data_IF_381189327701
#
_entry.id   IF_381189327701
#
_cell.length_a   1.000
_cell.length_b   1.000
_cell.length_c   1.000
_cell.angle_alpha   90.00
_cell.angle_beta   90.00
_cell.angle_gamma   90.00
#
_symmetry.space_group_name_H-M   'P 1'
#
loop_
_entity.id
_entity.type
_entity.pdbx_description
1 polymer ?
#
# COMPACT_ATOMS: atom_id res chain seq x y z
N UNK A 1 -17.65 -15.09 -29.98
CA UNK A 1 -17.28 -16.26 -28.79
C UNK A 1 -17.12 -15.38 -27.63
N UNK A 2 -17.67 -15.81 -26.61
CA UNK A 2 -17.40 -15.02 -25.46
C UNK A 2 -16.56 -15.50 -24.59
N UNK A 3 -15.60 -14.54 -24.02
CA UNK A 3 -14.18 -14.98 -23.41
C UNK A 3 -13.95 -14.43 -22.24
N UNK A 4 -13.22 -15.20 -21.11
CA UNK A 4 -12.88 -14.50 -19.63
C UNK A 4 -11.24 -14.70 -20.17
N UNK A 5 -10.46 -13.39 -20.13
CA UNK A 5 -9.00 -12.91 -20.15
C UNK A 5 -8.29 -14.01 -19.09
N UNK A 6 -7.26 -14.21 -19.31
CA UNK A 6 -6.26 -14.75 -17.84
C UNK A 6 -5.51 -13.86 -17.49
N UNK A 7 -4.74 -12.85 -18.88
CA UNK A 7 -3.96 -11.79 -18.71
C UNK A 7 -4.04 -10.98 -19.77
N UNK A 8 -3.59 -9.72 -19.25
CA UNK A 8 -3.85 -8.54 -20.16
C UNK A 8 -3.07 -8.46 -21.70
N UNK A 9 -4.47 -8.31 -22.89
CA UNK A 9 -4.25 -8.35 -24.20
C UNK A 9 -4.37 -7.54 -24.76
N UNK A 10 -3.19 -6.70 -25.14
CA UNK A 10 -3.06 -5.69 -26.27
C UNK A 10 -4.30 -5.41 -26.97
N UNK A 11 -4.96 -4.23 -26.97
CA UNK A 11 -5.78 -4.12 -28.39
C UNK A 11 -7.05 -5.08 -27.60
N UNK A 12 -7.52 -5.43 -26.92
CA UNK A 12 -8.52 -6.38 -25.92
C UNK A 12 -8.77 -6.27 -25.14
N UNK A 13 -8.35 -6.16 -24.00
CA UNK A 13 -8.60 -5.69 -22.53
C UNK A 13 -8.08 -6.47 -21.60
N UNK A 14 -8.19 -6.27 -20.37
CA UNK A 14 -7.59 -6.46 -18.92
C UNK A 14 -7.94 -8.04 -18.59
N UNK A 15 -6.85 -8.42 -17.62
CA UNK A 15 -6.51 -9.90 -16.62
C UNK A 15 -8.21 -9.89 -16.43
N UNK A 16 -8.96 -10.50 -16.49
CA UNK A 16 -10.54 -11.00 -15.63
C UNK A 16 -11.30 -10.49 -16.45
N UNK A 17 -11.35 -9.83 -17.39
CA UNK A 17 -12.15 -9.05 -18.43
C UNK A 17 -13.04 -9.93 -19.25
N UNK A 18 -14.35 -9.74 -19.18
CA UNK A 18 -15.25 -10.57 -20.41
C UNK A 18 -15.18 -10.07 -21.67
N UNK A 19 -14.50 -10.32 -22.38
CA UNK A 19 -14.71 -9.95 -24.07
C UNK A 19 -15.49 -10.67 -24.97
N UNK A 20 -15.97 -10.19 -25.76
CA UNK A 20 -16.15 -11.24 -27.09
C UNK A 20 -15.67 -10.74 -28.27
N UNK A 21 -15.15 -11.47 -28.74
CA UNK A 21 -14.05 -12.43 -29.89
C UNK A 21 -14.69 -12.80 -31.17
N UNK A 22 -13.94 -12.88 -32.48
CA UNK A 22 -14.13 -13.75 -33.40
C UNK A 22 -13.71 -15.26 -32.96
N UNK A 23 -14.45 -16.27 -33.28
CA UNK A 23 -14.57 -17.77 -33.02
C UNK A 23 -12.79 -17.99 -33.19
N UNK A 24 -12.58 -17.61 -34.73
CA UNK A 24 -11.20 -18.21 -35.06
C UNK A 24 -9.98 -17.47 -34.16
N UNK A 25 -10.13 -16.17 -33.82
CA UNK A 25 -8.83 -15.86 -32.91
C UNK A 25 -9.02 -16.22 -31.49
N UNK A 26 -10.16 -16.85 -30.59
CA UNK A 26 -10.39 -17.10 -29.48
C UNK A 26 -9.97 -18.93 -29.34
N UNK A 27 -9.90 -19.54 -30.64
CA UNK A 27 -10.33 -21.04 -30.80
C UNK A 27 -8.55 -20.93 -31.47
N UNK A 28 -8.08 -20.50 -32.11
CA UNK A 28 -6.44 -21.14 -32.83
C UNK A 28 -5.29 -19.77 -31.77
N UNK A 29 -5.96 -18.68 -31.35
CA UNK A 29 -5.15 -17.94 -30.75
C UNK A 29 -4.99 -17.71 -29.22
N UNK A 30 -6.50 -17.78 -28.65
CA UNK A 30 -6.27 -16.91 -27.09
C UNK A 30 -6.00 -18.07 -26.14
N UNK A 31 -6.88 -19.19 -26.55
CA UNK A 31 -7.32 -20.35 -25.69
C UNK A 31 -5.69 -21.15 -25.64
N UNK A 32 -5.13 -21.37 -26.88
CA UNK A 32 -4.03 -22.42 -27.04
C UNK A 32 -3.08 -21.62 -26.19
N UNK A 33 -2.62 -20.38 -26.47
CA UNK A 33 -2.05 -19.46 -25.86
C UNK A 33 -2.26 -19.28 -24.80
N UNK A 34 -3.05 -19.78 -23.77
CA UNK A 34 -3.65 -19.72 -22.17
C UNK A 34 -3.53 -18.92 -22.21
N UNK A 35 -3.78 -17.45 -22.81
CA UNK A 35 -4.40 -16.18 -22.81
C UNK A 35 -5.64 -16.06 -22.59
N UNK A 36 -6.76 -16.99 -22.54
CA UNK A 36 -8.03 -16.68 -22.29
C UNK A 36 -8.43 -17.95 -22.17
N UNK A 37 -10.07 -18.28 -21.33
CA UNK A 37 -10.76 -19.10 -20.85
C UNK A 37 -12.21 -18.79 -21.75
N UNK A 38 -12.93 -19.56 -22.06
CA UNK A 38 -14.19 -20.00 -22.40
C UNK A 38 -15.33 -19.20 -21.48
N UNK A 39 -15.51 -18.28 -21.25
CA UNK A 39 -16.92 -17.71 -20.77
C UNK A 39 -18.41 -18.18 -20.39
N UNK A 40 -18.23 -19.33 -19.89
CA UNK A 40 -18.92 -20.71 -19.12
C UNK A 40 -20.33 -20.05 -18.09
N UNK A 41 -21.22 -20.45 -18.04
CA UNK A 41 -21.74 -20.06 -16.47
C UNK A 41 -21.19 -20.06 -15.61
N UNK A 42 -20.39 -21.55 -15.42
CA UNK A 42 -19.93 -22.17 -14.44
C UNK A 42 -18.56 -21.33 -14.08
N UNK A 43 -17.85 -20.71 -15.72
CA UNK A 43 -16.01 -19.62 -15.42
C UNK A 43 -16.63 -18.51 -14.97
N UNK A 44 -18.33 -17.72 -15.56
CA UNK A 44 -18.53 -16.46 -14.65
C UNK A 44 -18.92 -16.46 -13.54
N UNK A 45 -19.62 -17.59 -12.93
CA UNK A 45 -19.68 -17.77 -11.50
C UNK A 45 -18.64 -17.47 -10.21
N UNK A 46 -17.37 -18.20 -11.09
CA UNK A 46 -15.87 -18.52 -10.48
C UNK A 46 -15.21 -16.86 -10.76
N UNK A 47 -15.31 -16.23 -11.39
CA UNK A 47 -15.29 -14.86 -11.75
C UNK A 47 -15.47 -13.85 -10.71
N UNK A 48 -17.24 -14.14 -11.18
CA UNK A 48 -17.69 -13.17 -10.17
C UNK A 48 -17.38 -13.34 -8.35
N UNK A 49 -17.40 -14.41 -8.36
CA UNK A 49 -16.85 -14.97 -6.43
C UNK A 49 -15.36 -14.27 -6.44
N UNK A 50 -14.25 -14.47 -7.22
CA UNK A 50 -13.17 -13.92 -7.37
C UNK A 50 -13.33 -12.69 -6.65
N UNK A 51 -14.02 -11.80 -7.79
CA UNK A 51 -13.78 -10.55 -7.97
C UNK A 51 -14.73 -9.85 -6.43
N UNK A 52 -15.54 -10.87 -6.36
CA UNK A 52 -16.07 -10.64 -4.41
C UNK A 52 -15.51 -10.36 -3.68
N UNK A 53 -14.87 -11.81 -3.78
CA UNK A 53 -13.85 -11.93 -2.77
C UNK A 53 -12.61 -10.97 -2.30
N UNK A 54 -12.16 -10.25 -3.76
CA UNK A 54 -10.61 -9.31 -3.81
C UNK A 54 -11.59 -8.03 -3.23
N UNK A 55 -12.92 -7.55 -3.51
CA UNK A 55 -13.45 -6.13 -3.04
C UNK A 55 -13.18 -6.42 -1.53
N UNK A 56 -13.85 -7.65 -0.85
CA UNK A 56 -13.83 -7.66 0.21
C UNK A 56 -12.52 -7.82 0.85
N UNK A 57 -11.49 -8.15 0.79
CA UNK A 57 -10.31 -7.91 1.18
C UNK A 57 -9.44 -6.99 0.83
N UNK A 58 -10.20 -6.01 -0.20
CA UNK A 58 -9.39 -4.67 -0.23
C UNK A 58 -10.23 -3.72 0.47
N UNK A 59 -11.49 -4.00 0.97
CA UNK A 59 -12.06 -3.25 1.79
C UNK A 59 -11.72 -3.34 3.21
N UNK A 60 -11.28 -4.84 3.85
CA UNK A 60 -10.80 -4.88 4.83
C UNK A 60 -9.40 -3.93 4.90
N UNK A 61 -8.15 -4.40 4.22
CA UNK A 61 -7.38 -3.89 3.76
C UNK A 61 -7.19 -2.08 4.60
N UNK A 62 -8.63 -1.02 3.73
CA UNK A 62 -9.19 0.29 3.80
C UNK A 62 -9.34 0.09 5.12
N UNK A 63 -10.12 -0.55 6.02
CA UNK A 63 -10.66 -0.52 7.48
C UNK A 63 -9.63 -0.33 8.24
N UNK A 64 -8.68 -1.79 8.27
CA UNK A 64 -7.64 -1.43 8.99
C UNK A 64 -6.41 -0.35 8.70
N UNK A 65 -6.28 -0.24 7.67
CA UNK A 65 -5.08 1.08 7.39
C UNK A 65 -6.01 1.93 7.96
N UNK A 66 -7.06 2.18 8.53
CA UNK A 66 -7.94 3.38 8.75
C UNK A 66 -8.42 3.55 10.09
N UNK A 67 -8.01 2.36 10.81
CA UNK A 67 -8.30 2.21 12.21
C UNK A 67 -6.54 2.94 12.67
N UNK A 68 -5.27 2.10 12.25
CA UNK A 68 -4.42 3.00 12.22
C UNK A 68 -3.94 3.86 12.51
N UNK A 69 -4.57 4.91 11.18
CA UNK A 69 -4.93 6.19 11.64
C UNK A 69 -5.07 6.64 12.88
N UNK A 70 -6.44 6.20 12.87
CA UNK A 70 -7.07 6.43 14.11
C UNK A 70 -6.29 6.63 15.08
N UNK A 71 -5.73 5.51 15.21
CA UNK A 71 -4.48 5.11 16.54
C UNK A 71 -3.49 5.97 16.73
N UNK A 72 -2.93 7.01 15.48
CA UNK A 72 -1.62 7.24 15.22
C UNK A 72 -2.00 8.69 15.53
N UNK A 73 -3.10 8.97 15.28
CA UNK A 73 -3.77 10.27 15.52
C UNK A 73 -4.05 11.05 17.28
N UNK A 74 -4.22 9.67 18.22
CA UNK A 74 -4.31 9.49 19.36
C UNK A 74 -2.71 9.81 19.92
N UNK A 75 -1.46 9.44 19.07
CA UNK A 75 0.16 9.01 19.50
C UNK A 75 0.62 10.29 19.19
N UNK A 76 1.52 10.69 20.64
CA UNK A 76 2.33 12.19 20.57
C UNK A 76 3.56 11.40 20.42
N UNK A 77 4.01 11.46 19.21
CA UNK A 77 5.56 10.45 18.82
C UNK A 77 6.84 11.40 19.44
N UNK A 78 7.50 11.53 20.21
CA UNK A 78 8.76 12.09 20.70
C UNK A 78 10.28 11.17 20.51
N UNK A 79 11.02 11.86 19.46
CA UNK A 79 12.23 11.18 18.94
C UNK A 79 13.40 11.66 19.80
N UNK A 80 13.73 10.81 20.72
CA UNK A 80 14.73 11.50 21.12
C UNK A 80 16.42 10.97 20.80
N UNK A 81 16.90 12.17 20.32
CA UNK A 81 18.55 12.15 20.13
C UNK A 81 18.98 12.71 20.53
N UNK A 82 20.53 12.38 20.15
CA UNK A 82 21.75 13.20 20.93
C UNK A 82 21.76 14.55 19.75
N UNK A 83 21.86 15.64 20.77
CA UNK A 83 22.13 17.29 20.10
C UNK A 83 23.42 17.90 20.98
N UNK A 84 23.63 18.96 20.44
CA UNK A 84 24.47 20.07 20.85
C UNK A 84 23.71 20.86 20.45
N UNK A 85 23.33 22.24 21.22
CA UNK A 85 23.05 23.68 20.78
C UNK A 85 21.94 23.60 19.39
N UNK A 86 20.76 22.41 19.80
CA UNK A 86 19.63 22.36 18.92
C UNK A 86 20.11 21.30 17.42
N UNK A 87 21.72 21.65 17.07
CA UNK A 87 22.06 20.70 15.82
C UNK A 87 22.20 19.01 16.46
N UNK A 88 21.41 18.31 15.76
CA UNK A 88 21.89 16.67 15.89
C UNK A 88 23.20 16.32 15.71
N UNK A 89 23.79 15.43 16.35
CA UNK A 89 25.14 15.06 15.80
C UNK A 89 25.09 14.13 14.71
N UNK A 90 23.78 13.33 14.70
CA UNK A 90 22.83 12.28 13.56
C UNK A 90 22.14 13.18 12.79
N UNK A 91 21.18 11.87 12.43
CA UNK A 91 19.87 12.38 11.72
C UNK A 91 19.02 11.73 11.74
N UNK A 92 17.64 12.14 11.85
CA UNK A 92 16.41 11.15 12.07
C UNK A 92 15.83 11.05 10.58
N UNK A 93 16.20 9.56 10.50
CA UNK A 93 15.76 8.72 9.37
C UNK A 93 14.66 8.31 9.26
N UNK A 94 13.85 7.79 8.21
CA UNK A 94 12.51 7.10 8.35
C UNK A 94 13.16 5.76 9.13
N UNK A 95 14.05 4.99 8.93
CA UNK A 95 14.33 3.94 10.46
C UNK A 95 13.70 4.30 11.47
N UNK A 96 14.76 5.33 11.89
CA UNK A 96 14.62 5.81 13.30
C UNK A 96 13.05 5.92 13.81
N UNK A 97 12.29 6.85 13.25
CA UNK A 97 10.92 6.90 12.95
C UNK A 97 10.18 5.72 13.19
N UNK A 98 10.60 4.21 12.44
CA UNK A 98 9.86 3.33 12.15
C UNK A 98 10.46 2.56 13.55
N UNK A 99 11.33 2.65 14.16
CA UNK A 99 11.86 1.62 15.12
C UNK A 99 10.69 2.59 16.39
N UNK A 100 10.38 3.77 16.34
CA UNK A 100 10.07 4.70 17.54
C UNK A 100 8.64 4.15 17.44
N UNK A 101 7.83 4.11 16.44
CA UNK A 101 6.57 3.37 16.16
C UNK A 101 6.51 2.00 16.73
N UNK A 102 7.73 1.57 16.23
CA UNK A 102 6.97 -0.32 16.81
C UNK A 102 7.50 -0.22 18.04
N UNK A 103 7.91 0.69 19.01
CA UNK A 103 8.28 0.43 20.33
C UNK A 103 6.80 1.49 20.90
N UNK A 104 5.98 1.81 20.16
CA UNK A 104 4.69 2.14 20.15
C UNK A 104 3.70 1.12 19.90
N UNK A 105 3.64 -0.33 19.42
CA UNK A 105 2.92 -1.02 19.08
C UNK A 105 2.76 -0.63 17.24
N UNK A 106 3.24 0.01 16.65
CA UNK A 106 2.98 0.27 15.82
C UNK A 106 4.00 -0.46 14.50
N UNK A 107 3.87 -1.71 13.81
CA UNK A 107 5.07 -2.14 12.93
C UNK A 107 4.54 -0.99 11.48
N UNK A 108 5.25 -0.10 11.62
CA UNK A 108 5.41 0.24 10.49
C UNK A 108 6.09 0.19 9.03
N UNK A 109 6.77 -0.11 8.28
CA UNK A 109 7.99 -0.80 7.53
C UNK A 109 8.52 1.40 7.32
N UNK A 110 9.71 1.10 7.13
CA UNK A 110 10.91 2.17 7.08
C UNK A 110 10.32 2.79 5.24
N UNK A 111 10.41 1.80 4.67
CA UNK A 111 9.52 2.34 3.21
C UNK A 111 7.84 3.24 2.89
N UNK A 112 7.54 2.80 4.16
CA UNK A 112 6.08 3.38 4.37
C UNK A 112 6.13 4.92 4.73
N UNK A 113 7.18 5.24 5.49
CA UNK A 113 7.71 6.31 5.62
C UNK A 113 8.28 7.33 4.86
N UNK A 114 8.14 8.79 4.59
CA UNK A 114 8.08 9.99 3.72
C UNK A 114 8.38 10.91 4.31
N UNK A 115 9.80 11.33 4.18
CA UNK A 115 10.58 12.81 5.23
C UNK A 115 11.06 13.47 4.03
N UNK A 116 10.17 14.81 3.99
CA UNK A 116 10.22 15.71 3.28
C UNK A 116 11.73 16.05 3.25
N UNK A 117 12.92 16.05 4.38
CA UNK A 117 14.08 16.49 4.27
C UNK A 117 14.80 15.71 5.76
N UNK A 118 15.99 15.91 5.51
CA UNK A 118 17.28 15.11 6.17
C UNK A 118 16.90 15.59 7.56
N UNK A 119 16.00 15.66 8.70
CA UNK A 119 16.63 15.90 9.72
C UNK A 119 17.58 16.25 10.58
N UNK A 120 18.53 17.28 10.94
CA UNK A 120 19.43 17.61 11.93
C UNK A 120 19.14 18.57 12.76
N UNK A 121 18.01 18.79 13.04
CA UNK A 121 18.08 19.69 14.52
C UNK A 121 17.03 18.85 14.98
N UNK A 122 16.64 19.70 16.29
CA UNK A 122 15.61 19.35 17.60
C UNK A 122 14.06 20.06 16.43
N UNK A 123 13.03 20.14 17.40
CA UNK A 123 11.93 20.70 16.78
C UNK A 123 10.95 19.73 16.15
N UNK A 124 9.71 20.13 15.81
CA UNK A 124 8.21 19.83 15.53
C UNK A 124 8.93 19.66 13.71
N UNK A 125 8.20 18.28 13.12
CA UNK A 125 8.79 17.62 11.91
C UNK A 125 6.94 17.06 11.61
N UNK A 126 6.84 16.77 10.34
CA UNK A 126 5.96 16.08 9.87
C UNK A 126 6.23 14.98 9.01
N UNK A 127 6.15 13.43 8.86
CA UNK A 127 6.49 12.51 8.03
C UNK A 127 4.56 12.23 7.65
N UNK A 128 4.99 11.88 5.96
CA UNK A 128 3.63 11.25 5.52
C UNK A 128 4.04 9.73 5.36
N UNK A 129 3.13 8.78 6.20
CA UNK A 129 2.71 7.36 5.64
C UNK A 129 2.18 7.07 5.34
N UNK A 130 2.62 6.15 4.21
CA UNK A 130 1.89 5.59 3.41
C UNK A 130 0.87 4.07 3.90
N UNK A 131 -0.21 4.15 4.54
CA UNK A 131 -0.36 3.03 4.87
C UNK A 131 -1.06 1.83 3.82
N UNK A 132 -1.75 2.28 2.87
CA UNK A 132 -2.18 1.78 2.03
C UNK A 132 -2.21 1.95 0.62
N UNK A 133 -2.83 1.90 -0.39
CA UNK A 133 -2.38 2.21 -2.27
C UNK A 133 -3.25 3.39 -1.83
N UNK A 134 -4.21 3.85 -1.50
CA UNK A 134 -4.99 5.01 -1.10
C UNK A 134 -5.26 5.87 0.23
N UNK A 135 -4.31 4.99 1.50
CA UNK A 135 -4.62 5.66 2.55
C UNK A 135 -3.32 6.48 2.69
N UNK A 136 -2.91 7.78 2.82
CA UNK A 136 -1.88 8.12 3.57
C UNK A 136 -2.61 9.03 5.12
N UNK A 137 -1.31 9.11 5.93
CA UNK A 137 -1.37 9.67 6.76
C UNK A 137 -0.30 10.91 7.55
N UNK A 138 -0.32 11.97 7.61
CA UNK A 138 0.92 13.09 8.07
C UNK A 138 1.04 12.66 9.60
N UNK A 139 1.94 12.38 10.41
CA UNK A 139 2.20 12.05 11.48
C UNK A 139 3.14 13.19 11.82
N UNK A 140 2.77 14.01 12.87
CA UNK A 140 3.47 14.97 13.60
C UNK A 140 4.34 14.69 14.58
N UNK A 141 5.97 15.16 14.69
CA UNK A 141 6.29 14.60 15.94
C UNK A 141 7.37 15.19 16.38
N UNK A 142 7.89 15.41 17.62
CA UNK A 142 8.57 16.05 18.32
C UNK A 142 9.81 15.43 18.08
N UNK A 143 10.87 16.25 17.48
CA UNK A 143 12.76 16.23 18.12
C UNK A 143 13.04 16.24 19.33
N UNK A 144 13.56 15.80 20.36
CA UNK A 144 13.67 15.87 21.60
C UNK A 144 15.20 15.63 22.05
N UNK A 145 16.15 16.59 22.43
CA UNK A 145 17.57 16.38 22.93
C UNK A 145 17.58 15.08 24.36
N UNK A 146 18.18 14.20 23.55
CA UNK A 146 18.35 13.06 24.55
C UNK A 146 19.69 13.61 25.46
N UNK A 147 19.74 14.36 26.41
CA UNK A 147 20.54 14.37 27.11
C UNK A 147 21.54 13.39 27.76
N UNK A 148 23.10 12.62 27.04
CA UNK A 148 24.17 11.81 27.94
C UNK A 148 25.42 12.61 28.43
#
# INVERSE_FOLDING_TARGET
MELILKEDVENLGFKDDLVVVKNGYGRNFLIPQGKAILATISAKKVLAEKLKQSQVKEKQAIEEASKIVKNLEKLELKISAKSENDKLFGSVTNSEISKELSSEGFEIEKKCIQLSSTIKKTGSYTAKIRLHREIYYNLNFEVVSSQS
#
